data_IF_260427213574
#
_entry.id   IF_260427213574
#
_cell.length_a   1.000
_cell.length_b   1.000
_cell.length_c   1.000
_cell.angle_alpha   90.00
_cell.angle_beta   90.00
_cell.angle_gamma   90.00
#
_symmetry.space_group_name_H-M   'P 1'
#
loop_
_entity.id
_entity.type
_entity.pdbx_description
1 polymer ?
#
# COMPACT_ATOMS: atom_id res chain seq x y z
N UNK A 1 21.33 -98.77 -41.76
CA UNK A 1 20.82 -98.48 -40.27
C UNK A 1 21.38 -97.77 -39.88
N UNK A 2 20.95 -96.64 -39.78
CA UNK A 2 21.16 -94.39 -39.33
C UNK A 2 20.04 -94.03 -38.45
N UNK A 3 21.11 -94.14 -36.98
CA UNK A 3 19.74 -93.61 -35.68
C UNK A 3 20.02 -92.42 -35.98
N UNK A 4 18.79 -91.55 -35.89
CA UNK A 4 19.16 -90.22 -35.94
C UNK A 4 18.29 -90.23 -34.42
N UNK A 5 19.34 -89.41 -33.71
CA UNK A 5 19.37 -88.94 -32.14
C UNK A 5 18.34 -87.86 -32.04
N UNK A 6 17.71 -87.30 -31.84
CA UNK A 6 16.34 -86.39 -31.10
C UNK A 6 17.19 -85.38 -30.07
N UNK A 7 17.60 -83.97 -30.54
CA UNK A 7 17.62 -83.65 -29.25
C UNK A 7 16.55 -82.62 -28.80
N UNK A 8 16.10 -83.01 -27.55
CA UNK A 8 14.93 -81.73 -27.58
C UNK A 8 16.19 -80.73 -26.76
N UNK A 9 15.61 -79.69 -27.40
CA UNK A 9 16.07 -78.54 -26.40
C UNK A 9 14.97 -78.00 -25.83
N UNK A 10 14.91 -78.11 -24.21
CA UNK A 10 14.30 -77.71 -23.36
C UNK A 10 14.67 -75.96 -23.16
N UNK A 11 13.92 -74.89 -24.06
CA UNK A 11 13.58 -73.62 -23.88
C UNK A 11 13.59 -73.30 -22.43
N UNK A 12 14.50 -72.57 -21.67
CA UNK A 12 13.95 -72.19 -20.30
C UNK A 12 13.57 -70.64 -21.04
N UNK A 13 12.17 -70.32 -20.48
CA UNK A 13 12.09 -69.03 -20.91
C UNK A 13 12.05 -68.12 -19.56
N UNK A 14 12.81 -67.07 -19.53
CA UNK A 14 13.13 -66.14 -18.34
C UNK A 14 11.99 -65.49 -18.51
N UNK A 15 11.14 -65.30 -17.89
CA UNK A 15 9.86 -64.44 -17.92
C UNK A 15 10.84 -63.36 -17.21
N UNK A 16 10.88 -62.27 -17.61
CA UNK A 16 10.99 -60.48 -17.48
C UNK A 16 9.83 -60.20 -16.79
N UNK A 17 10.09 -60.34 -14.83
CA UNK A 17 8.84 -59.88 -14.70
C UNK A 17 8.70 -58.13 -14.83
N UNK A 18 7.80 -57.61 -15.77
CA UNK A 18 7.58 -56.00 -15.88
C UNK A 18 7.53 -55.52 -14.24
N UNK A 19 8.49 -55.06 -14.16
CA UNK A 19 8.17 -54.17 -12.77
C UNK A 19 7.29 -53.19 -13.02
N UNK A 20 6.28 -52.91 -12.83
CA UNK A 20 5.41 -51.90 -12.95
C UNK A 20 5.97 -50.94 -12.14
N UNK A 21 6.40 -49.54 -12.56
CA UNK A 21 6.55 -48.70 -11.50
C UNK A 21 5.40 -47.86 -10.61
N UNK A 22 5.26 -48.09 -9.42
CA UNK A 22 4.57 -47.70 -8.43
C UNK A 22 4.69 -45.99 -8.83
N UNK A 23 3.88 -44.95 -8.70
CA UNK A 23 3.95 -43.47 -8.01
C UNK A 23 2.98 -43.10 -6.93
N UNK A 24 3.74 -42.58 -5.92
CA UNK A 24 2.42 -42.18 -5.16
C UNK A 24 2.73 -40.37 -5.09
N UNK A 25 1.97 -39.77 -4.98
CA UNK A 25 1.45 -38.41 -4.88
C UNK A 25 1.46 -37.28 -3.23
N UNK A 26 2.19 -36.86 -3.15
CA UNK A 26 1.98 -36.45 -1.79
C UNK A 26 1.96 -34.46 -2.35
N UNK A 27 0.69 -34.22 -1.71
CA UNK A 27 0.09 -32.97 -1.72
C UNK A 27 0.54 -31.63 -0.43
N UNK A 28 1.22 -30.86 -0.95
CA UNK A 28 2.20 -30.09 0.33
C UNK A 28 1.14 -28.64 0.06
N UNK A 29 0.69 -28.17 1.26
CA UNK A 29 -0.70 -26.74 1.17
C UNK A 29 0.13 -26.18 2.37
N UNK A 30 0.32 -25.05 1.92
CA UNK A 30 0.60 -23.56 2.50
C UNK A 30 -0.48 -22.40 2.39
N UNK A 31 -0.47 -21.70 3.52
CA UNK A 31 -1.31 -20.13 3.07
C UNK A 31 -0.50 -19.35 3.45
N UNK A 32 -0.48 -18.00 2.90
CA UNK A 32 -0.25 -17.13 3.49
C UNK A 32 -1.26 -16.24 3.73
N UNK A 33 -0.81 -15.58 5.41
CA UNK A 33 -2.27 -14.48 5.35
C UNK A 33 -2.11 -12.94 4.83
N UNK A 34 -3.34 -12.53 4.74
CA UNK A 34 -2.69 -11.39 4.18
C UNK A 34 -2.63 -10.28 4.99
N UNK A 35 -1.37 -9.28 4.50
CA UNK A 35 -0.67 -8.43 5.07
C UNK A 35 -0.60 -6.87 4.40
N UNK A 36 -1.45 -5.98 4.96
CA UNK A 36 -2.14 -4.55 4.87
C UNK A 36 -1.59 -3.57 5.53
N UNK A 37 -1.02 -3.09 5.79
CA UNK A 37 -0.86 -1.69 6.96
C UNK A 37 -0.46 -0.35 6.25
N UNK A 38 -0.64 0.57 6.67
CA UNK A 38 -0.11 1.85 6.76
C UNK A 38 0.46 2.69 7.86
N UNK A 39 1.72 3.28 7.66
CA UNK A 39 2.06 4.12 9.25
C UNK A 39 2.25 5.14 8.80
N UNK A 40 2.08 6.14 9.78
CA UNK A 40 1.69 7.73 9.66
C UNK A 40 2.97 7.57 10.23
N UNK A 41 4.13 8.48 9.88
CA UNK A 41 5.47 9.36 11.07
C UNK A 41 5.52 10.46 10.83
N UNK A 42 4.39 11.78 11.45
CA UNK A 42 4.76 13.05 11.63
C UNK A 42 6.44 13.55 11.85
N UNK A 43 6.46 14.19 11.09
CA UNK A 43 7.74 15.24 11.27
C UNK A 43 7.81 15.93 12.67
N UNK A 44 8.60 16.63 13.65
CA UNK A 44 8.61 17.51 14.53
C UNK A 44 8.20 18.27 14.13
N UNK A 45 7.44 19.35 13.02
CA UNK A 45 7.30 20.50 12.33
C UNK A 45 5.68 20.30 12.59
N UNK A 46 4.84 19.23 12.08
CA UNK A 46 3.78 19.38 11.88
C UNK A 46 2.70 19.26 13.13
N UNK A 47 3.29 19.78 14.69
CA UNK A 47 2.69 19.75 15.52
C UNK A 47 2.93 21.16 15.67
N UNK A 48 3.87 21.96 14.86
CA UNK A 48 4.47 23.35 15.89
C UNK A 48 4.53 24.21 14.01
N UNK A 49 3.58 23.99 13.77
CA UNK A 49 3.45 24.94 12.22
C UNK A 49 3.36 26.29 12.86
N UNK A 50 4.12 27.33 11.78
CA UNK A 50 3.96 28.86 11.82
C UNK A 50 3.31 29.15 10.78
N UNK A 51 2.11 29.19 11.15
CA UNK A 51 0.70 29.82 9.88
C UNK A 51 0.92 31.30 9.72
N UNK A 52 2.02 32.03 10.29
CA UNK A 52 2.08 33.43 9.88
C UNK A 52 3.05 33.54 8.47
N UNK A 53 3.46 32.48 8.57
CA UNK A 53 4.41 32.59 7.10
C UNK A 53 3.90 31.61 5.86
N UNK A 54 4.47 31.90 4.70
CA UNK A 54 4.20 31.03 3.78
C UNK A 54 5.13 29.61 3.83
N UNK A 55 4.31 28.53 3.55
CA UNK A 55 5.41 27.50 3.51
C UNK A 55 4.96 26.51 1.99
N UNK A 56 6.40 26.33 1.29
CA UNK A 56 6.01 25.50 0.11
C UNK A 56 6.72 24.20 0.26
N UNK A 57 6.12 22.95 0.06
CA UNK A 57 6.27 21.48 0.22
C UNK A 57 7.36 21.36 1.54
N UNK A 58 6.66 21.98 2.55
CA UNK A 58 7.10 21.61 3.69
C UNK A 58 6.89 20.25 4.02
N UNK A 59 7.61 19.11 4.25
CA UNK A 59 8.08 17.90 4.71
C UNK A 59 7.23 17.85 6.17
N UNK A 60 6.11 17.12 6.48
CA UNK A 60 5.03 17.25 7.60
C UNK A 60 5.09 15.45 8.03
N UNK A 61 5.07 14.68 7.18
CA UNK A 61 5.41 13.05 7.59
C UNK A 61 5.45 12.59 6.79
N UNK A 62 6.57 11.43 6.87
CA UNK A 62 6.39 9.88 6.35
C UNK A 62 5.19 8.70 6.03
N UNK A 63 5.17 8.67 5.37
CA UNK A 63 3.76 7.81 4.53
C UNK A 63 4.43 6.00 4.34
N UNK A 64 4.34 5.07 5.14
CA UNK A 64 4.98 3.77 4.64
C UNK A 64 3.66 2.64 4.64
N UNK A 65 3.54 2.02 3.48
CA UNK A 65 2.53 1.53 2.72
C UNK A 65 3.30 0.37 2.60
N UNK A 66 2.59 -0.66 3.33
CA UNK A 66 2.63 -2.21 3.33
C UNK A 66 1.81 -3.17 2.62
N UNK A 67 1.73 -3.38 1.46
CA UNK A 67 0.86 -4.79 0.58
C UNK A 67 1.64 -5.95 0.72
N UNK A 68 0.50 -7.67 0.58
CA UNK A 68 1.01 -8.38 0.04
C UNK A 68 -0.03 -8.69 -0.84
N UNK A 69 -0.60 -8.14 -1.24
CA UNK A 69 -2.12 -8.62 -2.34
C UNK A 69 -1.25 -8.14 -3.99
N UNK A 70 -1.38 -9.41 -4.73
CA UNK A 70 -0.80 -9.13 -5.69
C UNK A 70 -1.62 -9.24 -6.83
N UNK A 71 -2.96 -8.01 -6.55
CA UNK A 71 -3.61 -6.95 -7.41
C UNK A 71 -3.13 -5.67 -7.10
N UNK A 72 -2.65 -5.34 -6.08
CA UNK A 72 -2.25 -4.26 -5.76
C UNK A 72 -3.28 -3.85 -4.75
N UNK A 73 -2.76 -2.26 -4.45
CA UNK A 73 -3.60 -1.74 -3.66
C UNK A 73 -4.00 0.20 -3.48
N UNK A 74 -4.74 0.30 -3.17
CA UNK A 74 -5.13 1.97 -2.90
C UNK A 74 -4.87 2.44 -1.82
N UNK A 75 -4.22 4.02 -2.20
CA UNK A 75 -4.28 4.63 -0.21
C UNK A 75 -5.47 5.68 -0.77
N UNK A 76 -6.06 6.19 0.52
CA UNK A 76 -7.02 7.25 -0.08
C UNK A 76 -6.20 8.26 1.27
N UNK A 77 -6.40 9.69 1.39
CA UNK A 77 -6.22 10.69 2.73
C UNK A 77 -7.67 11.41 2.40
N UNK A 78 -7.78 11.28 3.63
CA UNK A 78 -8.99 12.61 4.33
C UNK A 78 -8.69 13.55 5.11
N UNK A 79 -9.16 14.49 4.71
CA UNK A 79 -9.03 16.24 5.42
C UNK A 79 -10.40 16.23 5.86
N UNK A 80 -9.90 15.85 7.77
CA UNK A 80 -11.71 16.16 8.94
C UNK A 80 -12.75 17.55 8.24
N UNK A 81 -11.87 18.70 8.07
CA UNK A 81 -12.25 20.33 8.11
C UNK A 81 -12.61 20.20 6.25
N UNK A 82 -12.21 19.06 5.38
CA UNK A 82 -12.84 19.21 4.16
C UNK A 82 -13.89 18.53 3.56
N UNK A 83 -13.91 17.37 4.46
CA UNK A 83 -14.96 16.57 4.06
C UNK A 83 -16.28 17.32 5.09
N UNK A 84 -15.86 17.31 6.14
CA UNK A 84 -17.16 18.34 6.96
C UNK A 84 -17.83 19.58 5.74
N UNK A 85 -16.88 20.05 5.52
CA UNK A 85 -16.99 21.11 4.56
C UNK A 85 -17.99 20.64 2.72
N UNK A 86 -17.71 19.07 2.37
CA UNK A 86 -17.32 19.40 1.59
C UNK A 86 -16.91 19.34 0.19
N UNK A 87 -15.35 19.93 0.29
CA UNK A 87 -14.76 21.14 -0.39
C UNK A 87 -13.85 20.13 -0.95
N UNK A 88 -13.24 20.89 -2.29
CA UNK A 88 -11.81 19.77 -2.60
C UNK A 88 -10.67 20.68 -1.89
N UNK A 89 -10.83 21.91 -1.40
CA UNK A 89 -9.80 22.36 -0.93
C UNK A 89 -9.86 22.58 0.78
N UNK A 90 -8.78 21.56 1.70
CA UNK A 90 -8.50 21.40 2.82
C UNK A 90 -8.06 22.80 3.11
N UNK A 91 -7.95 22.82 4.86
CA UNK A 91 -7.92 24.12 5.27
C UNK A 91 -7.88 23.89 6.90
N UNK A 92 -7.03 24.86 7.59
CA UNK A 92 -7.24 25.10 8.93
C UNK A 92 -7.75 25.40 9.47
N UNK A 93 -8.75 25.22 10.46
CA UNK A 93 -9.92 25.80 10.78
C UNK A 93 -9.53 25.73 12.90
N UNK A 94 -10.41 26.76 13.58
CA UNK A 94 -10.18 27.22 14.73
C UNK A 94 -11.67 27.30 15.30
N UNK A 95 -11.50 26.52 16.68
CA UNK A 95 -12.51 26.66 17.33
C UNK A 95 -13.19 27.95 18.01
N UNK A 96 -12.51 28.77 17.92
CA UNK A 96 -12.56 29.96 18.65
C UNK A 96 -12.24 31.27 17.37
N UNK A 97 -12.23 31.29 16.54
CA UNK A 97 -12.45 31.84 15.06
C UNK A 97 -13.09 31.26 14.14
N UNK A 98 -13.75 32.42 13.19
CA UNK A 98 -14.48 31.99 11.73
C UNK A 98 -13.13 31.54 10.86
N UNK A 99 -11.85 32.35 11.21
CA UNK A 99 -10.64 32.71 10.31
C UNK A 99 -10.27 31.15 10.21
N UNK A 100 -9.91 30.57 8.41
CA UNK A 100 -9.52 29.43 7.78
C UNK A 100 -8.25 30.01 6.86
N UNK A 101 -7.49 28.88 6.90
CA UNK A 101 -6.45 28.91 6.24
C UNK A 101 -6.01 27.79 5.36
N UNK A 102 -6.64 28.09 3.91
CA UNK A 102 -6.26 27.06 3.00
C UNK A 102 -4.95 26.70 2.92
N UNK A 103 -4.80 25.24 2.23
CA UNK A 103 -3.34 24.60 2.07
C UNK A 103 -3.56 23.34 1.25
N UNK A 104 -2.51 23.17 0.53
CA UNK A 104 -2.59 21.87 -0.82
C UNK A 104 -1.64 20.83 -0.02
N UNK A 105 -1.54 19.61 -0.32
CA UNK A 105 -0.35 18.58 -0.18
C UNK A 105 -0.22 17.99 -1.50
N UNK A 106 1.41 17.46 -0.61
CA UNK A 106 1.53 16.39 -2.26
C UNK A 106 2.38 15.33 -1.54
N UNK A 107 2.16 14.27 -2.12
CA UNK A 107 2.35 12.76 -1.74
C UNK A 107 3.46 12.07 -2.73
N UNK A 108 4.74 12.11 -2.02
CA UNK A 108 5.69 11.57 -3.17
C UNK A 108 6.00 13.01 -4.00
N UNK A 109 5.71 13.70 -3.91
CA UNK A 109 6.23 14.82 -4.73
C UNK A 109 5.03 14.92 -6.08
N UNK A 110 3.77 14.42 -5.47
CA UNK A 110 2.95 14.69 -6.71
C UNK A 110 1.55 15.34 -5.90
N UNK A 111 1.12 16.11 -6.47
CA UNK A 111 -0.01 17.41 -6.10
C UNK A 111 -1.32 16.51 -5.73
N UNK A 112 -1.28 16.10 -4.48
CA UNK A 112 -3.06 15.68 -4.18
C UNK A 112 -4.38 16.59 -4.19
N UNK A 113 -5.01 15.96 -4.80
CA UNK A 113 -6.29 16.49 -5.96
C UNK A 113 -7.78 15.65 -4.88
N UNK A 114 -8.04 16.52 -3.95
CA UNK A 114 -9.56 16.79 -2.96
C UNK A 114 -10.68 16.57 -3.98
N UNK A 115 -11.52 15.93 -3.65
CA UNK A 115 -12.82 15.75 -3.95
C UNK A 115 -13.71 15.32 -2.93
N UNK A 116 -14.77 16.68 -2.29
CA UNK A 116 -15.33 16.48 -0.92
C UNK A 116 -14.51 15.77 -0.15
N UNK A 117 -12.86 16.60 0.53
CA UNK A 117 -12.25 16.25 1.41
C UNK A 117 -11.58 14.94 0.77
N UNK A 118 -11.85 13.76 0.07
CA UNK A 118 -11.10 13.05 -0.25
C UNK A 118 -10.28 12.83 -1.31
N UNK A 119 -9.04 12.01 -1.27
CA UNK A 119 -8.17 12.17 -2.34
C UNK A 119 -7.66 10.27 -2.21
N UNK A 120 -7.36 10.01 -3.54
CA UNK A 120 -6.67 8.88 -3.64
C UNK A 120 -5.20 8.98 -4.19
N UNK A 121 -4.12 9.02 -2.98
CA UNK A 121 -3.19 8.96 -3.48
C UNK A 121 -1.92 7.93 -4.11
N UNK A 122 -2.12 6.93 -4.04
CA UNK A 122 -1.49 5.49 -4.76
C UNK A 122 -2.70 4.86 -5.30
N UNK A 123 -2.96 4.20 -6.58
CA UNK A 123 -3.08 2.97 -6.89
C UNK A 123 -2.37 2.19 -7.48
N UNK A 124 -1.54 1.40 -6.59
CA UNK A 124 -0.64 0.16 -7.15
C UNK A 124 -1.75 -0.91 -7.55
N UNK A 125 -0.53 -1.43 -8.69
CA UNK A 125 -1.07 -3.10 -9.33
C UNK A 125 -0.97 -4.02 -9.02
N UNK A 126 0.21 -4.34 -8.07
CA UNK A 126 1.22 -5.28 -7.57
C UNK A 126 1.40 -4.76 -5.74
N UNK A 127 1.74 -5.91 -5.42
CA UNK A 127 2.28 -6.15 -3.82
C UNK A 127 3.79 -4.81 -3.44
N UNK A 128 3.77 -4.59 -2.47
CA UNK A 128 5.10 -3.76 -1.71
C UNK A 128 6.33 -4.27 -1.94
N UNK A 129 7.03 -3.79 -2.33
CA UNK A 129 8.29 -4.53 -1.63
C UNK A 129 8.59 -4.87 -0.30
N UNK A 130 9.22 -5.75 -0.31
CA UNK A 130 9.81 -5.90 1.37
C UNK A 130 10.08 -4.68 2.10
N UNK A 131 9.52 -4.71 3.34
CA UNK A 131 9.90 -3.33 4.36
C UNK A 131 8.70 -1.89 3.58
N UNK A 132 8.04 -2.05 2.45
CA UNK A 132 7.19 -1.08 1.68
C UNK A 132 7.25 -0.64 1.06
N UNK A 133 6.46 0.71 0.91
CA UNK A 133 6.60 1.91 0.46
C UNK A 133 6.45 3.43 1.30
N UNK A 134 7.58 4.17 0.86
CA UNK A 134 7.31 5.26 1.73
C UNK A 134 7.61 6.62 0.96
N UNK A 135 6.41 6.80 1.64
CA UNK A 135 5.93 8.55 0.79
C UNK A 135 6.31 10.23 1.75
N UNK A 136 6.72 10.63 1.30
CA UNK A 136 6.58 12.04 2.17
C UNK A 136 5.23 12.68 1.57
N UNK A 137 4.75 13.42 2.78
CA UNK A 137 3.61 14.43 3.14
C UNK A 137 4.62 15.51 2.85
N UNK A 138 4.42 16.20 2.01
CA UNK A 138 4.59 17.91 1.67
C UNK A 138 3.55 18.72 1.87
N UNK A 139 3.27 19.52 2.94
CA UNK A 139 2.51 20.79 2.66
C UNK A 139 2.73 22.35 2.63
N UNK A 140 1.82 22.77 1.70
CA UNK A 140 2.20 24.00 1.31
C UNK A 140 0.86 25.21 1.69
N UNK A 141 1.42 26.13 2.19
CA UNK A 141 0.14 27.24 2.65
C UNK A 141 0.73 28.48 2.84
N UNK A 142 -0.10 29.50 2.89
CA UNK A 142 0.36 31.24 2.92
C UNK A 142 -0.19 31.73 3.92
N UNK A 143 -0.39 32.07 4.67
CA UNK A 143 -0.46 32.69 5.84
C UNK A 143 -0.17 34.19 6.29
N UNK A 144 1.01 34.41 5.51
CA UNK A 144 1.80 36.14 5.11
C UNK A 144 0.88 36.75 5.09
N UNK A 145 -0.86 35.99 4.21
CA UNK A 145 -1.32 37.95 3.99
C UNK A 145 -2.74 37.31 4.42
N UNK A 146 -2.84 36.44 4.96
CA UNK A 146 -4.35 35.58 5.54
C UNK A 146 -4.80 36.69 6.88
N UNK A 147 -3.96 37.33 7.31
CA UNK A 147 -4.33 38.06 8.78
C UNK A 147 -5.01 37.25 10.03
N UNK A 148 -4.63 36.07 10.14
CA UNK A 148 -5.44 34.89 11.01
C UNK A 148 -5.68 35.58 12.68
N UNK A 149 -6.34 35.70 12.86
CA UNK A 149 -6.61 36.23 14.49
C UNK A 149 -5.85 34.80 15.85
N UNK A 150 -5.45 35.29 16.72
CA UNK A 150 -4.78 34.58 17.32
C UNK A 150 -5.73 33.04 18.10
N UNK A 151 -4.96 32.07 18.08
CA UNK A 151 -5.45 30.87 17.76
C UNK A 151 -4.93 29.56 17.78
N UNK A 152 -5.65 28.87 18.20
CA UNK A 152 -5.21 27.25 17.98
C UNK A 152 -5.36 26.99 16.40
N UNK A 153 -5.16 26.61 15.08
CA UNK A 153 -6.16 26.01 14.43
C UNK A 153 -4.82 24.91 13.46
N UNK A 154 -6.49 23.60 13.24
CA UNK A 154 -5.87 22.70 13.01
C UNK A 154 -6.80 21.71 11.82
N UNK A 155 -6.14 20.64 11.28
CA UNK A 155 -7.17 19.75 10.35
C UNK A 155 -6.30 18.33 10.83
N UNK A 156 -6.83 17.18 10.75
CA UNK A 156 -6.77 16.00 10.82
C UNK A 156 -6.87 14.83 9.72
N UNK A 157 -5.45 14.78 9.01
CA UNK A 157 -5.64 13.99 7.79
C UNK A 157 -5.96 12.50 8.10
N UNK A 158 -6.56 12.05 7.57
CA UNK A 158 -6.79 10.58 7.65
C UNK A 158 -6.18 9.49 6.98
N UNK A 159 -5.40 8.65 7.00
CA UNK A 159 -4.73 8.23 6.05
C UNK A 159 -5.67 6.58 5.69
N UNK A 160 -5.92 5.79 4.69
CA UNK A 160 -6.98 4.47 4.50
C UNK A 160 -5.91 3.73 3.49
N UNK A 161 -5.90 2.67 3.99
CA UNK A 161 -5.33 1.29 2.63
C UNK A 161 -6.38 0.46 2.49
N UNK A 162 -6.36 0.03 1.01
CA UNK A 162 -7.45 -1.01 0.60
C UNK A 162 -6.85 -1.95 -0.18
N UNK A 163 -6.53 -3.31 0.12
CA UNK A 163 -6.31 -3.66 -0.71
C UNK A 163 -7.59 -4.66 -2.08
N UNK A 164 -6.78 -4.23 -3.52
CA UNK A 164 -7.75 -4.46 -4.50
C UNK A 164 -7.82 -5.78 -4.98
#
# INVERSE_FOLDING_TARGET
MKKIAAILILGVGVAIGAFAATSGNLTLTGTVAQNLSITVTPAAVASALDLTTAQNNLAVATITEVSNSHLGYTVTVSSANAVSASSSTPDFTSATSPDTLAYSLTYGGTPVAFTSGIATVTTATAKTPAGGVSNTLGLTYDGSTANLSAGTYSDTLTFTITAN
#
